data_IF_628856947689
#
_entry.id   IF_628856947689
#
_cell.length_a   1.000
_cell.length_b   1.000
_cell.length_c   1.000
_cell.angle_alpha   90.00
_cell.angle_beta   90.00
_cell.angle_gamma   90.00
#
_symmetry.space_group_name_H-M   'P 1'
#
loop_
_entity.id
_entity.type
_entity.pdbx_description
1 polymer ?
#
# COMPACT_ATOMS: atom_id res chain seq x y z
N UNK A 1 -6.94 -5.28 17.33
CA UNK A 1 -7.94 -6.12 18.72
C UNK A 1 -6.59 -6.59 18.69
N UNK A 2 -6.02 -6.63 20.18
CA UNK A 2 -4.93 -7.35 20.63
C UNK A 2 -5.78 -8.13 21.81
N UNK A 3 -5.20 -9.36 21.64
CA UNK A 3 -5.46 -10.10 22.56
C UNK A 3 -4.07 -11.39 23.14
N UNK A 4 -4.23 -11.52 24.72
CA UNK A 4 -2.68 -12.00 25.09
C UNK A 4 -3.64 -13.37 26.30
N UNK A 5 -2.67 -14.04 26.43
CA UNK A 5 -3.08 -15.04 27.09
C UNK A 5 -3.25 -14.79 28.39
N UNK A 6 -4.07 -14.82 29.19
CA UNK A 6 -4.33 -13.61 30.76
C UNK A 6 -5.35 -12.75 30.77
N UNK A 7 -5.73 -12.54 29.61
CA UNK A 7 -6.27 -10.89 29.65
C UNK A 7 -8.16 -11.28 29.79
N UNK A 8 -8.38 -10.84 30.13
CA UNK A 8 -10.41 -10.69 30.33
C UNK A 8 -10.85 -10.48 28.83
N UNK A 9 -11.88 -11.30 28.63
CA UNK A 9 -12.59 -10.72 27.10
C UNK A 9 -13.64 -10.84 27.27
N UNK A 10 -15.02 -10.30 27.21
CA UNK A 10 -16.51 -10.51 26.95
C UNK A 10 -16.80 -11.01 25.79
N UNK A 11 -17.23 -12.25 25.62
CA UNK A 11 -17.63 -12.76 24.67
C UNK A 11 -18.20 -12.36 23.62
N UNK A 12 -19.61 -11.28 23.98
CA UNK A 12 -20.44 -11.42 23.28
C UNK A 12 -20.08 -9.87 22.60
N UNK A 13 -19.54 -9.28 23.77
CA UNK A 13 -18.76 -7.98 23.00
C UNK A 13 -17.63 -8.05 21.76
N UNK A 14 -16.39 -9.52 22.09
CA UNK A 14 -15.75 -9.83 21.29
C UNK A 14 -16.34 -9.88 19.80
N UNK A 15 -17.86 -10.61 19.96
CA UNK A 15 -18.47 -10.76 18.39
C UNK A 15 -18.97 -9.63 17.81
N UNK A 16 -19.30 -8.61 18.46
CA UNK A 16 -19.87 -7.56 17.94
C UNK A 16 -18.46 -6.45 17.77
N UNK A 17 -17.38 -6.87 18.07
CA UNK A 17 -16.31 -5.76 17.75
C UNK A 17 -15.82 -6.88 16.70
N UNK A 18 -16.02 -8.00 16.11
CA UNK A 18 -15.05 -8.77 15.30
C UNK A 18 -16.27 -8.43 14.24
N UNK A 19 -17.56 -8.16 14.15
CA UNK A 19 -18.74 -7.98 13.14
C UNK A 19 -18.21 -6.32 12.89
N UNK A 20 -18.06 -5.67 13.92
CA UNK A 20 -17.75 -3.93 13.43
C UNK A 20 -16.55 -4.35 12.46
N UNK A 21 -15.48 -5.11 12.61
CA UNK A 21 -14.25 -5.04 12.32
C UNK A 21 -14.50 -5.77 10.74
N UNK A 22 -15.34 -6.53 10.14
CA UNK A 22 -15.73 -6.77 8.66
C UNK A 22 -15.61 -8.37 8.96
N UNK A 23 -15.96 -8.91 9.66
CA UNK A 23 -15.33 -10.94 9.77
C UNK A 23 -16.41 -10.90 10.23
N UNK A 24 -16.91 -11.99 9.37
CA UNK A 24 -18.06 -12.71 9.07
C UNK A 24 -18.18 -14.38 9.97
N UNK A 25 -19.25 -14.24 10.69
CA UNK A 25 -19.52 -14.92 11.95
C UNK A 25 -19.96 -16.54 10.96
N UNK A 26 -19.13 -18.04 10.89
CA UNK A 26 -19.33 -19.07 10.31
C UNK A 26 -19.60 -20.34 11.39
N UNK A 27 -20.05 -21.48 11.01
CA UNK A 27 -20.12 -21.98 12.00
C UNK A 27 -18.80 -22.71 12.21
N UNK A 28 -17.60 -22.65 11.02
CA UNK A 28 -16.66 -23.45 11.37
C UNK A 28 -15.70 -22.37 10.33
N UNK A 29 -14.42 -22.07 10.52
CA UNK A 29 -13.54 -21.01 9.78
C UNK A 29 -13.01 -21.87 8.98
N UNK A 30 -12.79 -21.41 7.43
CA UNK A 30 -12.87 -21.91 6.31
C UNK A 30 -11.69 -20.92 6.00
N UNK A 31 -11.90 -19.56 5.42
CA UNK A 31 -11.12 -19.61 4.80
C UNK A 31 -10.50 -17.33 5.57
N UNK A 32 -9.78 -16.90 5.50
CA UNK A 32 -9.22 -15.57 5.56
C UNK A 32 -10.77 -14.20 5.72
N UNK A 33 -11.15 -13.88 7.05
CA UNK A 33 -12.19 -12.69 7.29
C UNK A 33 -13.35 -13.81 7.99
N UNK A 34 -13.16 -15.04 8.24
CA UNK A 34 -14.29 -16.12 9.10
C UNK A 34 -14.11 -15.91 10.69
N UNK A 35 -14.81 -16.06 11.43
CA UNK A 35 -15.08 -15.95 12.85
C UNK A 35 -15.99 -17.26 13.42
N UNK A 36 -15.60 -18.08 14.14
CA UNK A 36 -16.85 -18.77 14.71
C UNK A 36 -16.67 -19.37 16.28
N UNK A 37 -17.79 -19.43 16.95
CA UNK A 37 -17.95 -18.94 18.39
C UNK A 37 -18.78 -20.18 18.37
N UNK A 38 -17.83 -21.19 19.15
CA UNK A 38 -18.53 -22.46 19.91
C UNK A 38 -18.08 -22.76 21.35
N UNK A 39 -18.95 -22.65 22.22
CA UNK A 39 -18.75 -22.38 23.40
C UNK A 39 -17.79 -21.30 23.91
N UNK A 40 -16.74 -21.92 24.53
CA UNK A 40 -16.02 -21.14 25.20
C UNK A 40 -14.79 -20.98 24.20
N UNK A 41 -14.55 -21.16 23.12
CA UNK A 41 -13.81 -21.88 22.24
C UNK A 41 -14.07 -20.26 20.85
N UNK A 42 -13.07 -19.43 20.90
CA UNK A 42 -13.42 -18.28 19.34
C UNK A 42 -12.35 -18.65 18.32
N UNK A 43 -12.53 -19.15 17.41
CA UNK A 43 -11.82 -19.31 15.98
C UNK A 43 -12.19 -17.64 15.31
N UNK A 44 -11.03 -17.22 14.58
CA UNK A 44 -10.63 -16.15 14.39
C UNK A 44 -9.72 -16.90 12.96
N UNK A 45 -9.80 -16.26 11.64
CA UNK A 45 -9.18 -16.09 10.58
C UNK A 45 -8.59 -14.53 9.91
N UNK A 46 -7.46 -13.93 10.78
CA UNK A 46 -7.04 -13.23 10.04
C UNK A 46 -6.55 -13.43 8.72
N UNK A 47 -6.70 -11.72 7.89
CA UNK A 47 -6.17 -11.66 6.55
C UNK A 47 -4.97 -11.89 6.08
N UNK A 48 -3.90 -11.32 7.01
CA UNK A 48 -2.63 -11.16 7.28
C UNK A 48 -1.86 -12.42 7.80
N UNK A 49 -2.57 -13.37 8.54
CA UNK A 49 -1.94 -14.93 9.09
C UNK A 49 -2.23 -15.85 7.93
N UNK A 50 -1.29 -17.07 7.73
CA UNK A 50 -1.40 -17.94 7.20
C UNK A 50 -2.36 -18.96 7.69
N UNK A 51 -2.17 -18.96 9.08
CA UNK A 51 -3.05 -20.15 9.90
C UNK A 51 -4.31 -19.30 10.80
N UNK A 52 -5.61 -19.77 10.70
CA UNK A 52 -6.18 -19.01 11.90
C UNK A 52 -5.74 -19.15 13.03
N UNK A 53 -6.43 -18.39 14.14
CA UNK A 53 -6.05 -18.14 15.72
C UNK A 53 -7.37 -19.13 16.37
N UNK A 54 -7.32 -19.42 16.98
CA UNK A 54 -7.78 -20.35 18.49
C UNK A 54 -7.62 -19.84 19.69
N UNK A 55 -8.49 -18.97 20.42
CA UNK A 55 -8.74 -18.62 21.75
C UNK A 55 -9.81 -19.73 22.12
N UNK A 56 -9.14 -20.24 23.72
CA UNK A 56 -10.12 -20.93 24.50
C UNK A 56 -10.14 -20.21 25.51
N UNK A 57 -11.18 -19.47 26.10
CA UNK A 57 -11.55 -19.16 27.34
C UNK A 57 -12.13 -20.09 28.57
N UNK A 58 -11.04 -19.60 29.61
CA UNK A 58 -11.99 -19.77 30.91
C UNK A 58 -12.56 -18.82 31.48
N UNK A 59 -13.68 -19.07 31.75
CA UNK A 59 -14.99 -17.79 31.78
C UNK A 59 -14.75 -16.97 31.06
N UNK A 60 -13.94 -15.55 31.48
CA UNK A 60 -13.68 -14.68 30.68
C UNK A 60 -12.37 -14.16 30.05
N UNK A 61 -11.11 -15.15 30.87
CA UNK A 61 -10.59 -14.75 30.44
C UNK A 61 -9.55 -16.06 29.76
N UNK A 62 -8.87 -15.55 28.22
CA UNK A 62 -8.19 -16.40 27.42
C UNK A 62 -7.02 -16.86 28.35
N UNK A 63 -7.35 -18.21 28.54
CA UNK A 63 -6.69 -19.72 28.49
C UNK A 63 -5.22 -19.63 27.75
N UNK A 64 -5.69 -19.84 26.54
CA UNK A 64 -4.65 -20.25 25.45
C UNK A 64 -5.33 -19.67 24.52
N UNK A 65 -4.47 -19.51 23.25
CA UNK A 65 -4.28 -18.62 21.97
C UNK A 65 -3.20 -19.74 21.32
N UNK A 66 -3.74 -20.15 20.20
CA UNK A 66 -2.42 -21.01 19.15
C UNK A 66 -3.35 -21.03 17.53
N UNK A 67 -2.12 -21.14 16.55
CA UNK A 67 -2.65 -21.69 15.41
C UNK A 67 -3.49 -22.54 15.26
N UNK A 68 -4.10 -22.85 14.40
CA UNK A 68 -4.49 -24.19 14.08
C UNK A 68 -4.93 -24.27 12.43
N UNK A 69 -4.70 -25.75 12.45
CA UNK A 69 -5.13 -25.81 11.01
C UNK A 69 -6.41 -26.06 10.37
N UNK A 70 -7.59 -24.88 9.59
CA UNK A 70 -8.74 -24.87 8.96
C UNK A 70 -9.46 -26.68 8.86
N UNK A 71 -7.84 -27.20 7.96
CA UNK A 71 -8.74 -28.27 7.55
C UNK A 71 -8.84 -29.48 8.32
N UNK A 72 -7.64 -30.04 9.26
CA UNK A 72 -7.53 -30.85 10.56
C UNK A 72 -8.07 -30.86 11.41
N UNK A 73 -8.26 -28.81 11.40
CA UNK A 73 -8.81 -28.63 12.77
C UNK A 73 -7.26 -29.09 14.22
N UNK A 74 -6.63 -29.16 13.66
CA UNK A 74 -5.33 -29.86 14.99
C UNK A 74 -4.74 -28.47 15.02
N UNK A 75 -4.10 -28.07 16.24
CA UNK A 75 -2.82 -26.60 16.34
C UNK A 75 -1.71 -27.14 15.92
N UNK A 76 -1.49 -26.02 15.31
CA UNK A 76 0.02 -26.13 14.64
C UNK A 76 1.12 -25.04 15.99
N UNK A 77 0.60 -24.30 16.44
CA UNK A 77 1.67 -23.79 17.09
C UNK A 77 1.21 -22.60 18.50
N UNK A 78 1.94 -22.29 19.38
CA UNK A 78 1.11 -21.34 20.43
C UNK A 78 1.46 -20.05 20.58
N UNK A 79 0.63 -19.09 20.92
CA UNK A 79 0.97 -17.60 21.14
C UNK A 79 0.94 -17.16 22.46
N UNK A 80 1.63 -16.31 22.81
CA UNK A 80 1.61 -15.55 24.13
C UNK A 80 0.29 -14.38 23.66
N UNK A 81 0.88 -13.66 22.38
CA UNK A 81 -0.31 -12.60 22.07
C UNK A 81 -0.26 -12.49 20.48
N UNK A 82 -1.43 -12.02 20.21
CA UNK A 82 -1.55 -11.66 18.64
C UNK A 82 -3.00 -10.51 18.64
N UNK A 83 -2.39 -9.32 17.22
CA UNK A 83 -3.16 -8.63 17.05
C UNK A 83 -3.84 -8.80 16.03
N UNK A 84 -5.46 -8.61 16.01
CA UNK A 84 -6.18 -9.14 15.17
C UNK A 84 -6.70 -7.45 14.14
N UNK A 85 -6.31 -7.31 13.14
CA UNK A 85 -6.44 -6.52 12.08
C UNK A 85 -8.26 -6.41 11.62
N UNK A 86 -8.75 -5.09 10.98
CA UNK A 86 -9.48 -5.69 10.79
C UNK A 86 -9.62 -6.20 9.50
N UNK A 87 -10.69 -7.02 8.95
CA UNK A 87 -10.86 -7.79 7.71
C UNK A 87 -12.08 -6.79 6.40
N UNK A 88 -12.31 -5.78 7.19
CA UNK A 88 -12.72 -4.36 6.03
C UNK A 88 -11.62 -3.21 6.09
N UNK A 89 -11.58 -2.37 5.24
CA UNK A 89 -11.38 -0.70 4.93
C UNK A 89 -12.26 -0.38 5.70
N UNK A 90 -13.46 -0.63 6.22
CA UNK A 90 -14.41 0.32 5.91
C UNK A 90 -15.08 -0.10 7.58
N UNK A 91 -14.70 0.39 8.68
CA UNK A 91 -15.16 -0.10 9.97
C UNK A 91 -16.08 1.01 10.55
N UNK A 92 -17.15 -0.06 10.32
CA UNK A 92 -18.73 0.73 10.46
C UNK A 92 -19.40 0.46 11.74
N UNK A 93 -19.71 1.20 12.91
CA UNK A 93 -20.19 0.78 13.86
C UNK A 93 -21.62 1.19 13.83
N UNK A 94 -22.66 0.41 14.75
CA UNK A 94 -23.97 0.19 14.68
C UNK A 94 -24.50 2.08 14.69
N UNK A 95 -23.52 2.88 15.72
CA UNK A 95 -23.66 4.25 16.24
C UNK A 95 -23.34 5.06 15.00
N UNK A 96 -22.75 4.82 14.29
CA UNK A 96 -21.86 5.34 13.16
C UNK A 96 -22.58 5.52 11.99
N UNK A 97 -23.30 3.99 12.09
CA UNK A 97 -24.59 4.11 10.99
C UNK A 97 -26.10 4.37 11.11
N UNK A 98 -26.36 4.85 12.55
CA UNK A 98 -27.35 5.86 13.00
C UNK A 98 -27.04 6.55 12.38
N UNK A 99 -26.65 7.33 13.58
CA UNK A 99 -26.18 9.31 12.55
C UNK A 99 -25.72 9.21 10.94
N UNK A 100 -25.11 8.74 10.64
CA UNK A 100 -24.76 8.60 9.24
C UNK A 100 -26.67 8.38 8.44
N UNK A 101 -27.09 8.03 8.90
CA UNK A 101 -28.91 7.46 8.28
C UNK A 101 -29.46 8.69 8.54
N UNK A 102 -28.89 9.79 9.67
CA UNK A 102 -29.71 10.70 10.14
C UNK A 102 -29.28 11.98 9.45
N UNK A 103 -27.98 11.94 9.33
CA UNK A 103 -27.33 12.92 8.27
C UNK A 103 -27.87 12.88 6.51
N UNK A 104 -27.80 11.90 6.15
CA UNK A 104 -28.04 11.46 4.85
C UNK A 104 -29.90 11.44 4.42
N UNK A 105 -30.72 11.35 5.76
CA UNK A 105 -32.28 11.92 5.68
C UNK A 105 -32.07 13.46 5.67
N UNK A 106 -31.74 13.84 6.49
CA UNK A 106 -31.40 15.58 6.37
C UNK A 106 -30.69 15.88 5.06
N UNK A 107 -30.13 15.63 4.40
CA UNK A 107 -29.03 16.04 2.98
C UNK A 107 -30.46 15.63 2.27
N UNK A 108 -31.20 14.34 2.02
CA UNK A 108 -31.94 14.04 1.01
C UNK A 108 -33.31 15.06 1.22
N UNK A 109 -33.70 15.50 2.38
CA UNK A 109 -34.60 16.57 2.55
C UNK A 109 -34.30 18.07 1.92
N UNK A 110 -33.31 18.67 2.23
CA UNK A 110 -32.64 19.60 1.47
C UNK A 110 -32.71 19.41 0.05
N UNK A 111 -32.11 17.92 -0.49
CA UNK A 111 -31.97 18.02 -2.35
C UNK A 111 -33.13 17.89 -2.14
N UNK A 112 -34.23 17.31 -2.11
CA UNK A 112 -35.89 17.14 -2.53
C UNK A 112 -36.62 19.07 -2.86
N UNK A 113 -36.59 19.74 -1.95
CA UNK A 113 -36.80 20.68 -2.39
C UNK A 113 -36.56 21.69 -3.69
N UNK A 114 -35.17 21.09 -4.38
CA UNK A 114 -34.53 21.64 -5.42
C UNK A 114 -34.81 20.51 -6.20
N UNK A 115 -35.44 19.69 -6.45
CA UNK A 115 -36.11 18.29 -7.35
C UNK A 115 -37.59 18.52 -7.94
N UNK A 116 -37.49 18.11 -9.30
CA UNK A 116 -38.66 17.86 -9.76
C UNK A 116 -39.75 16.71 -8.76
N UNK A 117 -41.43 16.91 -8.89
CA UNK A 117 -42.05 16.25 -7.84
C UNK A 117 -41.31 14.43 -8.90
N UNK A 118 -41.41 14.30 -10.00
CA UNK A 118 -41.16 13.03 -10.15
C UNK A 118 -39.37 12.11 -9.68
N UNK A 119 -38.87 13.44 -9.71
CA UNK A 119 -37.45 13.17 -9.61
C UNK A 119 -37.28 13.12 -7.98
N UNK A 120 -37.92 13.45 -7.62
CA UNK A 120 -38.07 13.09 -5.69
C UNK A 120 -38.50 12.01 -5.12
N UNK A 121 -39.27 11.39 -6.24
CA UNK A 121 -40.33 10.16 -5.61
C UNK A 121 -39.03 8.87 -6.35
N UNK A 122 -38.02 9.17 -7.30
CA UNK A 122 -36.87 8.12 -7.87
C UNK A 122 -36.06 8.46 -6.55
N UNK A 123 -35.45 9.38 -6.34
CA UNK A 123 -34.44 9.32 -5.52
C UNK A 123 -34.88 8.75 -3.72
N UNK A 124 -35.93 8.90 -3.92
CA UNK A 124 -36.90 8.35 -2.27
C UNK A 124 -36.56 7.10 -2.13
N UNK A 125 -36.88 6.51 -3.31
CA UNK A 125 -37.34 4.93 -3.71
C UNK A 125 -35.56 4.64 -4.16
N UNK A 126 -34.86 5.15 -4.08
CA UNK A 126 -33.22 4.95 -4.75
C UNK A 126 -32.99 4.55 -3.11
N UNK A 127 -33.52 5.78 -1.97
CA UNK A 127 -32.54 5.98 -0.76
C UNK A 127 -33.07 4.69 0.18
N UNK A 128 -34.22 4.50 -0.08
CA UNK A 128 -34.62 3.38 1.06
C UNK A 128 -34.42 2.29 1.29
N UNK A 129 -34.14 2.16 0.82
CA UNK A 129 -32.94 0.22 1.26
C UNK A 129 -31.60 1.10 2.13
N UNK A 130 -30.92 1.52 1.45
CA UNK A 130 -29.64 2.41 2.01
C UNK A 130 -29.87 2.66 3.55
N UNK A 131 -31.08 3.35 3.78
CA UNK A 131 -31.40 4.41 5.13
C UNK A 131 -31.54 3.05 5.92
N UNK A 132 -32.50 1.90 5.05
CA UNK A 132 -33.21 1.02 6.06
C UNK A 132 -32.08 -0.12 6.31
N UNK A 133 -30.74 -0.17 5.72
CA UNK A 133 -29.81 -1.12 5.79
C UNK A 133 -28.68 0.11 7.39
N UNK A 134 -28.46 1.14 6.89
CA UNK A 134 -27.63 1.67 8.09
C UNK A 134 -28.73 1.64 9.31
N UNK A 135 -29.76 2.08 9.13
CA UNK A 135 -30.73 1.61 10.83
C UNK A 135 -30.27 0.97 11.60
N UNK A 136 -30.76 -0.53 10.93
CA UNK A 136 -30.35 -2.27 10.85
C UNK A 136 -29.10 -2.24 11.09
N UNK A 137 -28.15 -1.58 10.74
CA UNK A 137 -26.53 -1.89 11.12
C UNK A 137 -26.29 -2.97 9.81
N UNK A 138 -27.01 -3.01 8.94
CA UNK A 138 -26.12 -4.19 7.42
C UNK A 138 -25.51 -3.24 6.64
N UNK A 139 -24.26 -3.80 6.25
CA UNK A 139 -23.52 -3.15 5.56
C UNK A 139 -23.88 -4.12 3.92
N UNK A 140 -24.83 -3.18 3.35
CA UNK A 140 -24.94 -3.45 1.57
C UNK A 140 -23.89 -2.84 0.90
N UNK A 141 -23.79 -3.45 -0.36
CA UNK A 141 -22.79 -3.35 -1.42
C UNK A 141 -22.83 -1.83 -1.78
N UNK A 142 -23.44 -1.06 -1.63
CA UNK A 142 -23.97 0.49 -2.12
C UNK A 142 -23.84 0.90 -0.75
N UNK A 143 -23.10 0.98 0.28
CA UNK A 143 -22.95 1.43 1.45
C UNK A 143 -21.66 2.63 1.21
N UNK A 144 -20.89 2.13 0.36
CA UNK A 144 -19.87 2.72 0.20
C UNK A 144 -20.28 5.02 -0.49
N UNK A 145 -21.38 4.35 -1.42
CA UNK A 145 -21.97 5.50 -2.02
C UNK A 145 -22.57 6.32 -1.18
N UNK A 146 -22.60 6.14 0.75
CA UNK A 146 -22.78 7.23 1.12
C UNK A 146 -21.41 7.52 2.26
N UNK A 147 -20.54 7.03 2.38
CA UNK A 147 -19.56 6.79 3.00
C UNK A 147 -19.41 8.85 3.65
N UNK A 148 -19.34 9.70 2.28
CA UNK A 148 -19.13 11.08 3.69
C UNK A 148 -20.47 11.42 4.81
N UNK A 149 -21.55 10.38 4.62
CA UNK A 149 -22.40 10.40 6.28
C UNK A 149 -22.18 9.39 7.20
N UNK A 150 -21.53 8.74 7.03
CA UNK A 150 -20.78 7.75 7.74
C UNK A 150 -19.82 8.05 8.52
N UNK A 151 -19.12 8.69 7.69
CA UNK A 151 -18.48 9.46 8.97
C UNK A 151 -18.06 10.86 8.95
N UNK A 152 -17.68 10.89 10.46
CA UNK A 152 -17.68 12.45 10.75
C UNK A 152 -16.87 13.73 10.38
N UNK A 153 -15.38 12.75 10.32
CA UNK A 153 -14.66 13.59 9.50
C UNK A 153 -13.59 12.77 8.33
N UNK A 154 -12.89 13.48 7.63
CA UNK A 154 -12.40 12.54 6.11
C UNK A 154 -10.92 12.66 6.64
N UNK A 155 -10.48 11.88 6.65
CA UNK A 155 -8.98 11.19 7.11
C UNK A 155 -8.07 11.16 6.01
N UNK A 156 -6.85 10.87 6.11
CA UNK A 156 -5.93 10.77 5.05
C UNK A 156 -4.96 10.03 5.15
N UNK A 157 -3.78 9.62 4.53
CA UNK A 157 -2.78 8.74 5.06
C UNK A 157 -1.73 9.62 5.50
N UNK A 158 -1.94 10.80 5.69
CA UNK A 158 -0.98 11.54 6.20
C UNK A 158 -1.15 11.74 8.49
N UNK A 159 -2.76 11.18 8.57
CA UNK A 159 -3.09 10.74 10.18
C UNK A 159 -2.39 9.80 10.66
N UNK A 160 -1.80 8.97 9.31
CA UNK A 160 -1.09 7.94 10.00
C UNK A 160 0.08 7.72 10.19
N UNK A 161 0.85 9.26 10.10
CA UNK A 161 2.85 9.38 10.29
C UNK A 161 2.40 10.25 11.86
N UNK A 162 3.49 9.35 12.44
CA UNK A 162 3.85 10.11 13.72
C UNK A 162 4.06 11.60 13.54
N UNK A 163 3.69 12.21 14.54
CA UNK A 163 3.82 13.94 14.79
C UNK A 163 5.65 14.55 14.64
N UNK A 164 6.49 13.76 14.74
CA UNK A 164 7.95 13.97 14.07
C UNK A 164 8.33 13.53 12.89
N UNK A 165 7.28 12.75 12.07
CA UNK A 165 7.73 11.82 11.00
C UNK A 165 7.66 12.86 9.87
N UNK A 166 8.17 12.53 9.00
CA UNK A 166 8.45 13.04 7.31
C UNK A 166 7.97 12.63 6.24
N UNK A 167 6.77 13.61 5.50
CA UNK A 167 5.93 13.39 4.52
C UNK A 167 7.40 13.46 3.12
N UNK A 168 7.28 12.41 2.15
CA UNK A 168 8.45 12.63 1.02
C UNK A 168 7.25 12.68 0.03
N UNK A 169 7.09 13.56 -0.96
CA UNK A 169 6.36 13.49 -2.25
C UNK A 169 7.61 13.14 -3.72
N UNK A 170 7.28 12.10 -4.07
CA UNK A 170 8.29 11.60 -5.13
C UNK A 170 7.34 12.09 -6.32
N UNK A 171 7.99 12.88 -6.74
CA UNK A 171 7.66 13.63 -8.22
C UNK A 171 5.99 14.17 -8.37
N UNK A 172 6.10 15.21 -6.74
CA UNK A 172 4.55 16.30 -6.65
C UNK A 172 3.58 16.19 -7.82
N UNK A 173 4.11 16.85 -9.26
CA UNK A 173 3.73 17.48 -9.81
C UNK A 173 3.09 16.18 -11.04
N UNK A 174 3.66 14.96 -10.93
CA UNK A 174 3.17 13.96 -11.63
C UNK A 174 1.55 12.89 -10.39
N UNK A 175 2.05 13.13 -8.83
CA UNK A 175 0.71 13.10 -8.35
C UNK A 175 -0.10 14.21 -8.64
N UNK A 176 -0.29 15.14 -8.85
CA UNK A 176 -1.18 16.25 -9.34
C UNK A 176 -1.99 16.26 -10.93
N UNK A 177 -0.76 15.39 -11.22
CA UNK A 177 -1.52 14.92 -12.74
C UNK A 177 -2.21 13.81 -12.48
N UNK A 178 -2.15 12.94 -11.89
CA UNK A 178 -2.60 11.54 -11.84
C UNK A 178 -3.96 11.73 -11.11
N UNK A 179 -3.64 13.02 -9.83
CA UNK A 179 -5.28 13.53 -8.97
C UNK A 179 -6.35 13.86 -9.93
N UNK A 180 -5.73 14.87 -11.10
CA UNK A 180 -6.42 15.49 -12.22
C UNK A 180 -7.01 14.59 -12.80
N UNK A 181 -6.46 13.22 -13.23
CA UNK A 181 -6.95 12.30 -14.35
C UNK A 181 -8.50 11.48 -13.24
N UNK A 182 -8.04 11.28 -12.07
CA UNK A 182 -8.78 10.29 -11.14
C UNK A 182 -10.24 11.72 -10.74
N UNK A 183 -10.03 13.12 -10.61
CA UNK A 183 -11.24 13.78 -10.11
C UNK A 183 -12.19 13.71 -11.69
N UNK A 184 -11.23 13.80 -12.79
CA UNK A 184 -11.92 13.81 -14.27
C UNK A 184 -13.11 12.48 -14.02
N UNK A 185 -12.69 11.58 -13.49
CA UNK A 185 -13.27 10.39 -13.76
C UNK A 185 -14.36 9.75 -12.72
N UNK A 186 -13.91 10.53 -11.38
CA UNK A 186 -14.92 10.53 -10.51
C UNK A 186 -16.29 11.40 -10.82
N UNK A 187 -15.97 13.11 -11.46
CA UNK A 187 -16.46 13.87 -11.67
C UNK A 187 -17.82 13.00 -13.22
N UNK A 188 -17.25 12.47 -14.02
CA UNK A 188 -18.10 12.09 -15.04
C UNK A 188 -18.75 10.29 -14.35
N UNK A 189 -18.48 9.60 -13.29
CA UNK A 189 -19.09 9.07 -12.13
C UNK A 189 -20.46 9.37 -11.81
N UNK A 190 -19.74 10.50 -10.69
CA UNK A 190 -20.94 10.89 -9.96
C UNK A 190 -22.53 11.28 -10.94
N UNK A 191 -22.03 12.35 -11.88
CA UNK A 191 -22.61 12.67 -13.13
C UNK A 191 -23.73 12.01 -13.66
N UNK A 192 -23.01 10.72 -13.55
CA UNK A 192 -24.38 9.22 -13.79
C UNK A 192 -25.07 9.11 -12.89
N UNK A 193 -24.47 9.06 -11.82
CA UNK A 193 -24.92 8.33 -10.10
C UNK A 193 -26.20 9.65 -9.66
N UNK A 194 -26.16 11.05 -10.43
CA UNK A 194 -26.79 11.67 -10.07
C UNK A 194 -28.10 12.41 -11.03
N UNK A 195 -27.92 11.70 -12.67
CA UNK A 195 -28.62 11.76 -13.44
C UNK A 195 -30.04 10.01 -13.26
N UNK A 196 -29.44 9.49 -12.35
CA UNK A 196 -29.98 8.49 -11.86
C UNK A 196 -30.71 8.59 -10.44
N UNK A 197 -30.30 9.38 -9.86
CA UNK A 197 -30.91 9.97 -8.30
C UNK A 197 -30.41 8.68 -7.62
N UNK A 198 -29.27 8.19 -7.80
CA UNK A 198 -28.22 7.54 -6.51
C UNK A 198 -27.77 8.06 -5.48
N UNK A 199 -27.32 9.24 -5.60
CA UNK A 199 -26.07 10.11 -4.87
C UNK A 199 -27.01 11.57 -5.01
N UNK A 200 -26.69 12.16 -3.76
CA UNK A 200 -27.02 13.67 -4.13
C UNK A 200 -26.18 14.89 -4.21
N UNK A 201 -26.67 15.65 -5.11
CA UNK A 201 -25.34 16.95 -5.57
C UNK A 201 -24.76 17.15 -4.69
N UNK A 202 -24.40 16.86 -3.07
CA UNK A 202 -23.78 17.19 -2.44
C UNK A 202 -22.56 16.12 -2.01
N UNK A 203 -22.55 14.98 -2.55
CA UNK A 203 -21.32 13.77 -3.08
C UNK A 203 -20.23 14.45 -3.55
N UNK A 204 -19.37 13.79 -2.29
CA UNK A 204 -18.01 14.48 -2.67
C UNK A 204 -16.92 13.15 -2.17
N UNK A 205 -16.17 12.49 -2.86
CA UNK A 205 -15.42 11.14 -2.33
C UNK A 205 -14.09 11.01 -2.20
N UNK A 206 -13.19 12.60 -2.57
CA UNK A 206 -11.84 12.32 -2.53
C UNK A 206 -11.62 13.55 -2.08
N UNK A 207 -10.36 13.73 -1.29
CA UNK A 207 -9.24 14.68 -1.05
C UNK A 207 -8.73 15.72 -1.97
N UNK A 208 -9.22 16.53 -1.86
CA UNK A 208 -7.50 17.41 -2.70
C UNK A 208 -6.15 17.87 -2.22
N UNK A 209 -5.36 17.04 -2.46
CA UNK A 209 -4.03 17.17 -2.55
C UNK A 209 -3.58 18.35 -2.33
N UNK A 210 -3.86 19.46 -2.30
CA UNK A 210 -3.33 20.58 -2.43
C UNK A 210 -3.36 21.27 -0.80
N UNK A 211 -5.03 21.10 -0.72
CA UNK A 211 -5.65 21.00 0.61
C UNK A 211 -5.34 20.34 1.73
N UNK A 212 -4.82 18.87 1.20
CA UNK A 212 -4.10 17.59 2.03
C UNK A 212 -2.93 18.32 2.64
N UNK A 213 -2.28 18.88 1.47
CA UNK A 213 -0.96 19.35 2.01
C UNK A 213 -0.54 20.72 2.58
N UNK A 214 -1.59 21.80 2.46
CA UNK A 214 -1.46 22.95 3.62
C UNK A 214 -1.90 22.61 4.37
N UNK A 215 -3.00 21.48 4.87
CA UNK A 215 -3.30 21.33 6.20
C UNK A 215 -2.76 20.19 6.99
N UNK A 216 -1.59 19.93 6.73
CA UNK A 216 -0.93 18.62 6.95
C UNK A 216 0.41 19.85 7.67
N UNK A 217 0.78 19.45 8.87
CA UNK A 217 1.90 20.23 9.57
C UNK A 217 3.57 19.35 10.11
N UNK A 218 3.15 17.48 9.45
CA UNK A 218 4.25 17.52 9.14
C UNK A 218 5.85 18.12 8.32
N UNK A 219 6.97 17.50 8.65
CA UNK A 219 8.34 18.34 7.69
C UNK A 219 7.87 17.48 6.04
N UNK A 220 8.05 18.32 5.16
CA UNK A 220 7.34 18.43 3.96
C UNK A 220 8.86 18.03 2.94
N UNK A 221 9.01 16.73 2.20
CA UNK A 221 10.21 16.83 1.31
C UNK A 221 9.44 16.85 -0.17
N UNK A 222 9.73 17.22 -0.96
CA UNK A 222 9.17 17.40 -2.51
C UNK A 222 10.21 17.02 -3.63
N UNK A 223 10.60 16.11 -3.86
CA UNK A 223 11.74 15.53 -4.92
C UNK A 223 11.01 15.37 -6.40
N UNK A 224 12.37 15.90 -6.81
CA UNK A 224 11.64 15.87 -8.67
C UNK A 224 12.85 16.21 -9.36
N UNK A 225 12.66 15.25 -10.67
CA UNK A 225 13.69 15.11 -11.35
C UNK A 225 14.03 16.79 -12.08
N UNK A 226 13.04 17.72 -12.21
CA UNK A 226 13.63 18.42 -12.76
C UNK A 226 12.89 19.62 -11.88
N UNK A 227 13.09 20.94 -11.90
CA UNK A 227 12.33 21.81 -10.94
C UNK A 227 11.50 21.93 -11.85
N UNK A 228 10.18 22.02 -12.02
CA UNK A 228 9.03 22.49 -12.16
C UNK A 228 8.19 23.49 -11.10
N UNK A 229 7.45 24.18 -11.79
CA UNK A 229 6.54 25.27 -11.07
C UNK A 229 5.63 24.38 -10.35
N UNK A 230 5.64 24.02 -9.06
CA UNK A 230 4.53 23.43 -7.81
C UNK A 230 3.69 24.21 -7.89
N UNK A 231 3.17 24.87 -8.55
CA UNK A 231 2.01 25.89 -8.07
C UNK A 231 1.87 26.68 -6.79
N UNK A 232 1.32 26.84 -6.45
CA UNK A 232 0.98 27.96 -4.99
C UNK A 232 1.85 27.43 -4.10
N UNK A 233 2.60 26.06 -3.63
CA UNK A 233 3.42 25.51 -2.66
C UNK A 233 4.40 26.54 -2.04
N UNK A 234 4.56 26.98 -0.53
CA UNK A 234 5.46 28.12 -0.64
C UNK A 234 6.18 26.94 0.05
N UNK A 235 7.93 27.00 -0.85
CA UNK A 235 8.31 26.49 -0.30
C UNK A 235 10.06 26.64 0.68
N UNK A 236 10.47 26.27 1.82
CA UNK A 236 11.42 26.92 2.42
C UNK A 236 12.85 26.88 2.07
N UNK A 237 13.05 26.45 1.28
CA UNK A 237 14.24 25.77 0.35
C UNK A 237 14.52 25.01 -0.64
N UNK A 238 14.78 25.22 -1.35
CA UNK A 238 15.08 24.55 -2.90
C UNK A 238 16.91 23.82 -2.75
N UNK A 239 17.06 22.78 -2.98
CA UNK A 239 18.13 22.38 -3.10
C UNK A 239 18.38 21.30 -4.44
N UNK A 240 19.50 21.69 -4.87
CA UNK A 240 20.07 20.81 -6.22
C UNK A 240 20.71 19.51 -5.48
N UNK A 241 20.20 18.77 -6.07
CA UNK A 241 20.97 17.01 -5.45
C UNK A 241 21.74 16.66 -7.27
N UNK A 242 22.77 16.85 -7.59
CA UNK A 242 23.89 16.61 -8.50
C UNK A 242 24.04 15.43 -8.68
N UNK A 243 23.69 13.86 -9.25
CA UNK A 243 24.18 12.62 -8.68
C UNK A 243 24.65 12.44 -10.26
N UNK A 244 25.51 11.46 -10.66
CA UNK A 244 26.53 10.34 -11.85
C UNK A 244 26.22 9.32 -11.74
N UNK A 245 25.36 8.40 -12.44
CA UNK A 245 24.95 7.24 -12.55
C UNK A 245 26.05 6.33 -12.49
N UNK A 246 26.76 5.43 -11.35
CA UNK A 246 27.57 4.97 -12.03
C UNK A 246 28.10 4.11 -13.12
N UNK A 247 29.06 3.55 -13.27
CA UNK A 247 29.54 3.10 -14.27
C UNK A 247 29.82 1.33 -14.21
N UNK A 248 29.42 0.48 -14.89
CA UNK A 248 29.39 -1.15 -14.53
C UNK A 248 30.44 -1.61 -15.04
N UNK A 249 31.67 -2.34 -14.07
CA UNK A 249 32.60 -2.69 -13.63
C UNK A 249 33.05 -4.05 -14.51
N UNK A 250 31.94 -4.71 -14.57
CA UNK A 250 31.72 -6.14 -15.12
C UNK A 250 32.99 -7.22 -14.54
N UNK A 251 33.16 -6.85 -13.01
CA UNK A 251 34.51 -7.96 -12.45
C UNK A 251 35.50 -7.27 -13.30
N UNK A 252 35.18 -6.38 -13.90
CA UNK A 252 37.27 -5.48 -14.39
C UNK A 252 38.11 -4.55 -12.80
N UNK A 253 38.12 -5.40 -11.85
CA UNK A 253 38.47 -4.78 -10.70
C UNK A 253 39.80 -3.97 -10.75
N UNK A 254 40.61 -4.27 -11.87
CA UNK A 254 41.77 -3.30 -12.27
C UNK A 254 41.14 -1.70 -12.37
N UNK A 255 40.05 -1.87 -13.54
CA UNK A 255 39.25 -0.60 -13.78
C UNK A 255 38.60 0.28 -12.39
N UNK A 256 38.18 -0.87 -11.57
CA UNK A 256 37.52 -0.19 -10.22
C UNK A 256 38.83 0.69 -9.38
N UNK A 257 39.80 -0.36 -9.31
CA UNK A 257 41.09 0.68 -8.61
C UNK A 257 41.57 1.97 -9.23
N UNK A 258 40.99 1.89 -10.70
CA UNK A 258 42.12 3.26 -11.42
C UNK A 258 40.53 4.37 -10.67
N UNK A 259 39.37 3.75 -10.74
CA UNK A 259 38.07 4.85 -10.34
C UNK A 259 38.24 5.00 -8.79
N UNK A 260 38.48 4.15 -8.13
CA UNK A 260 38.81 4.50 -6.51
C UNK A 260 40.41 5.39 -6.19
N UNK A 261 41.18 5.02 -6.98
CA UNK A 261 42.19 6.20 -6.91
C UNK A 261 41.84 7.89 -7.68
N UNK A 262 40.92 8.03 -8.21
CA UNK A 262 40.57 8.86 -8.93
C UNK A 262 39.32 9.75 -7.97
N UNK A 263 38.80 9.02 -7.08
CA UNK A 263 37.76 9.12 -5.77
C UNK A 263 38.52 9.75 -4.67
N UNK A 264 39.63 8.65 -4.52
CA UNK A 264 40.33 9.51 -3.26
C UNK A 264 41.20 10.65 -3.80
N UNK A 265 41.68 10.69 -4.77
CA UNK A 265 42.34 11.91 -4.99
C UNK A 265 41.07 13.21 -4.97
N UNK A 266 39.76 13.15 -5.24
CA UNK A 266 39.11 13.90 -5.08
C UNK A 266 38.13 14.08 -3.50
N UNK A 267 38.56 13.53 -2.63
CA UNK A 267 38.33 13.65 -1.41
C UNK A 267 37.03 12.77 -1.10
N UNK A 268 36.80 11.54 -2.33
CA UNK A 268 35.24 10.87 -1.79
C UNK A 268 35.23 10.16 -0.84
N UNK A 269 34.21 9.94 0.00
CA UNK A 269 33.93 8.67 0.29
C UNK A 269 33.10 7.99 -0.23
N UNK A 270 33.67 6.67 -0.35
CA UNK A 270 33.72 5.12 -1.47
C UNK A 270 32.72 4.38 -0.22
N UNK A 271 31.28 4.37 -0.49
CA UNK A 271 30.95 2.90 -0.28
C UNK A 271 30.64 1.60 -1.26
N UNK A 272 31.20 0.83 -1.19
CA UNK A 272 30.73 -0.36 -1.73
C UNK A 272 29.84 -1.47 -1.13
N UNK A 273 28.74 -1.24 -1.67
CA UNK A 273 27.49 -2.00 -0.79
C UNK A 273 27.26 -3.25 -1.57
N UNK A 274 27.49 -4.07 -0.67
CA UNK A 274 27.42 -5.56 -0.72
C UNK A 274 25.79 -5.79 -0.01
N UNK A 275 24.90 -6.48 -0.75
CA UNK A 275 23.14 -7.17 -0.19
C UNK A 275 23.13 -7.98 1.14
N UNK A 276 24.52 -9.23 0.92
CA UNK A 276 24.23 -9.85 1.14
C UNK A 276 25.54 -10.32 2.51
N UNK A 277 25.14 -10.16 4.20
CA UNK A 277 26.14 -10.62 5.21
C UNK A 277 27.12 -11.18 4.97
N UNK A 278 26.81 -12.26 4.24
CA UNK A 278 27.75 -13.62 4.11
C UNK A 278 28.33 -12.97 3.10
N UNK A 279 28.67 -12.24 2.13
CA UNK A 279 28.82 -11.94 0.66
C UNK A 279 30.28 -10.96 1.52
N UNK A 280 30.11 -10.57 2.66
CA UNK A 280 31.02 -9.55 2.82
C UNK A 280 32.68 -9.42 2.78
N UNK A 281 32.43 -10.81 3.39
CA UNK A 281 33.82 -11.29 3.61
C UNK A 281 34.46 -11.85 2.23
N UNK A 282 33.30 -12.26 1.58
CA UNK A 282 34.13 -12.77 0.36
C UNK A 282 34.11 -11.65 -0.32
N UNK A 283 34.14 -10.47 -0.41
CA UNK A 283 33.55 -9.28 -1.48
C UNK A 283 35.02 -8.36 -0.96
N UNK A 284 35.93 -8.57 0.27
CA UNK A 284 36.78 -7.97 0.96
C UNK A 284 37.69 -8.60 0.64
N UNK A 285 37.95 -10.00 0.66
CA UNK A 285 39.23 -11.05 0.35
C UNK A 285 39.06 -10.46 -1.11
N UNK A 286 38.63 -10.48 -2.16
CA UNK A 286 38.46 -10.18 -3.85
C UNK A 286 39.30 -9.11 -3.75
N UNK A 287 38.58 -8.16 -3.20
CA UNK A 287 39.51 -6.47 -2.92
C UNK A 287 40.63 -6.57 -2.84
N UNK A 288 41.24 -7.49 -1.71
CA UNK A 288 42.32 -7.53 -1.30
C UNK A 288 43.22 -8.44 -2.01
N UNK A 289 42.67 -9.41 -2.85
CA UNK A 289 43.41 -9.83 -3.92
C UNK A 289 44.14 -9.02 -5.03
N UNK A 290 43.52 -7.58 -5.11
CA UNK A 290 43.57 -6.74 -6.23
C UNK A 290 44.38 -5.75 -5.42
N UNK A 291 45.25 -5.52 -4.12
CA UNK A 291 45.54 -4.43 -3.93
C UNK A 291 44.46 -3.45 -3.66
N UNK A 292 43.22 -3.81 -3.22
CA UNK A 292 42.18 -2.37 -2.82
C UNK A 292 41.91 -2.72 -1.24
N UNK A 293 42.87 -1.31 -0.42
CA UNK A 293 42.19 -1.56 0.71
C UNK A 293 40.75 -0.84 1.15
N UNK A 294 40.20 -1.67 1.76
CA UNK A 294 38.52 -1.35 1.89
C UNK A 294 38.28 -1.93 3.44
N UNK A 295 37.76 -0.98 4.18
CA UNK A 295 37.25 -1.07 5.69
C UNK A 295 35.63 -1.25 5.62
N UNK A 296 35.22 -2.66 6.38
CA UNK A 296 33.98 -3.22 6.44
C UNK A 296 33.16 -2.72 7.88
N UNK A 297 32.23 -1.69 7.32
CA UNK A 297 31.27 -0.83 8.57
C UNK A 297 30.31 -1.03 8.48
N UNK A 298 29.25 -0.43 9.17
CA UNK A 298 28.03 -0.14 9.28
C UNK A 298 27.46 1.55 8.35
N UNK A 299 26.17 1.15 7.54
CA UNK A 299 25.98 2.84 7.32
C UNK A 299 26.24 3.93 8.42
N UNK A 300 26.00 3.66 9.46
CA UNK A 300 25.98 4.72 10.58
C UNK A 300 27.24 5.36 10.73
N UNK A 301 28.31 4.48 10.91
CA UNK A 301 29.66 4.61 10.89
C UNK A 301 30.38 5.12 9.47
N UNK A 302 30.40 5.84 8.97
CA UNK A 302 30.83 6.19 7.75
C UNK A 302 32.42 6.88 7.81
N UNK A 303 33.32 6.57 7.38
CA UNK A 303 34.33 7.78 7.56
C UNK A 303 34.85 8.33 6.36
N UNK A 304 34.58 9.45 6.04
CA UNK A 304 35.23 10.34 4.79
C UNK A 304 36.68 9.97 4.27
N UNK A 305 36.36 10.07 3.30
CA UNK A 305 38.07 9.84 2.33
C UNK A 305 38.14 8.36 2.31
N UNK A 306 37.79 7.31 2.66
CA UNK A 306 38.03 5.80 3.30
C UNK A 306 36.96 5.06 2.07
N UNK A 307 38.12 3.98 1.12
CA UNK A 307 36.71 3.33 0.80
C UNK A 307 36.44 2.21 1.80
N UNK A 308 35.03 1.83 1.66
CA UNK A 308 34.33 1.06 2.65
C UNK A 308 33.30 0.23 2.29
N UNK A 309 33.44 -1.07 2.59
CA UNK A 309 32.16 -2.12 2.29
C UNK A 309 31.23 -1.99 3.26
N UNK A 310 29.78 -1.91 2.91
CA UNK A 310 28.42 -1.64 3.49
C UNK A 310 27.40 -2.48 3.43
N UNK A 311 27.13 -3.09 4.05
CA UNK A 311 25.76 -4.24 4.42
C UNK A 311 24.64 -3.55 3.73
N UNK A 312 24.18 -3.44 2.75
CA UNK A 312 22.71 -2.80 2.34
C UNK A 312 22.45 -2.60 0.92
N UNK A 313 20.96 -2.56 0.39
CA UNK A 313 20.75 -2.70 -1.30
C UNK A 313 20.42 -1.07 -1.69
N UNK A 314 20.73 -0.78 -3.25
CA UNK A 314 20.02 -0.17 -3.58
C UNK A 314 20.32 -0.91 -5.31
N UNK A 315 19.42 -0.07 -5.96
CA UNK A 315 19.47 -0.44 -7.46
C UNK A 315 20.64 -0.41 -8.21
N UNK A 316 20.96 0.80 -8.06
CA UNK A 316 22.00 1.58 -8.61
C UNK A 316 23.20 2.12 -7.99
N UNK A 317 24.27 1.96 -8.06
CA UNK A 317 25.22 3.15 -7.58
C UNK A 317 24.57 4.47 -8.08
N UNK A 318 25.75 5.17 -7.69
CA UNK A 318 25.94 6.97 -7.92
C UNK A 318 27.07 7.49 -7.56
N UNK A 319 27.58 8.35 -8.08
CA UNK A 319 28.37 9.43 -7.71
C UNK A 319 27.64 11.00 -7.30
N UNK A 320 28.12 11.30 -5.96
CA UNK A 320 27.54 12.33 -5.61
C UNK A 320 28.55 13.24 -4.80
N UNK A 321 29.11 13.86 -6.19
CA UNK A 321 30.56 14.54 -6.34
C UNK A 321 29.85 16.06 -4.72
N UNK A 322 28.96 16.90 -5.21
CA UNK A 322 28.54 18.08 -3.75
C UNK A 322 28.39 17.37 -2.10
N UNK A 323 28.52 15.77 -2.32
CA UNK A 323 28.20 15.24 -0.63
C UNK A 323 29.38 14.60 -0.56
N UNK A 324 30.03 14.77 -1.67
CA UNK A 324 31.63 14.17 -1.05
C UNK A 324 31.44 12.39 -1.42
N UNK A 325 30.59 11.95 -1.92
CA UNK A 325 29.67 10.39 -1.86
C UNK A 325 30.08 9.90 -2.89
N UNK A 326 30.39 7.81 -2.88
CA UNK A 326 30.29 7.44 -4.28
C UNK A 326 29.99 6.52 -3.65
N UNK A 327 28.89 5.87 -4.52
CA UNK A 327 28.32 4.29 -3.68
C UNK A 327 28.08 3.57 -5.11
N UNK A 328 29.04 2.12 -4.92
CA UNK A 328 29.04 1.53 -5.77
C UNK A 328 28.76 0.37 -5.45
N UNK A 329 27.55 -0.42 -5.74
CA UNK A 329 26.78 -1.81 -5.60
C UNK A 329 27.45 -2.64 -6.28
N UNK A 330 26.99 -4.18 -5.13
CA UNK A 330 27.82 -5.33 -6.06
C UNK A 330 27.08 -5.66 -7.79
N UNK A 331 25.99 -4.85 -8.00
CA UNK A 331 25.89 -5.39 -8.82
C UNK A 331 26.74 -4.74 -10.26
N UNK A 332 26.93 -3.60 -9.98
CA UNK A 332 27.98 -2.80 -11.08
C UNK A 332 29.71 -3.43 -11.14
N UNK A 333 30.30 -3.66 -9.56
CA UNK A 333 31.15 -4.24 -9.83
C UNK A 333 31.41 -5.77 -10.33
N UNK A 334 30.46 -6.78 -10.24
CA UNK A 334 30.87 -8.06 -10.33
C UNK A 334 29.55 -8.89 -11.64
N UNK A 335 28.71 -8.36 -11.65
CA UNK A 335 28.00 -8.86 -12.52
C UNK A 335 27.57 -8.60 -14.10
N UNK A 336 28.06 -9.48 -14.79
CA UNK A 336 27.51 -9.30 -16.31
C UNK A 336 26.15 -9.63 -15.99
N UNK A 337 25.61 -8.25 -16.94
CA UNK A 337 24.04 -8.61 -17.22
C UNK A 337 23.67 -9.73 -18.14
N UNK A 338 23.06 -10.49 -17.34
CA UNK A 338 22.36 -12.00 -18.19
C UNK A 338 20.99 -11.35 -18.70
N UNK A 339 21.19 -11.40 -19.72
CA UNK A 339 20.32 -10.98 -20.89
C UNK A 339 19.29 -11.73 -20.78
N UNK A 340 18.21 -11.16 -19.75
CA UNK A 340 16.78 -12.36 -19.16
C UNK A 340 16.34 -12.64 -20.96
N UNK A 341 16.42 -13.64 -20.83
CA UNK A 341 15.94 -13.98 -21.83
C UNK A 341 14.60 -14.68 -21.55
N UNK A 342 13.52 -13.39 -22.15
CA UNK A 342 12.04 -13.83 -21.85
C UNK A 342 11.87 -14.89 -21.71
N UNK A 343 11.36 -15.57 -20.34
CA UNK A 343 10.73 -16.82 -19.73
C UNK A 343 9.69 -17.05 -20.35
N UNK A 344 9.94 -17.66 -21.79
CA UNK A 344 8.48 -18.44 -22.69
C UNK A 344 7.46 -19.00 -20.97
N UNK A 345 6.46 -18.07 -20.88
CA UNK A 345 5.97 -18.69 -19.85
C UNK A 345 5.22 -20.15 -20.97
N UNK A 346 5.16 -20.89 -20.34
CA UNK A 346 3.88 -22.17 -20.87
C UNK A 346 3.22 -21.88 -19.82
N UNK A 347 2.03 -21.39 -20.95
CA UNK A 347 0.98 -21.86 -20.10
C UNK A 347 0.47 -22.90 -20.44
N UNK A 348 0.25 -24.11 -18.94
CA UNK A 348 -0.16 -25.34 -18.78
C UNK A 348 -1.31 -25.43 -19.41
N UNK A 349 -2.00 -24.77 -20.30
CA UNK A 349 -3.40 -25.07 -20.66
C UNK A 349 -3.82 -24.52 -21.85
N UNK A 350 -2.31 -24.25 -22.41
CA UNK A 350 -2.29 -23.72 -24.19
C UNK A 350 -2.69 -24.68 -24.99
N UNK A 351 -3.80 -24.89 -25.94
CA UNK A 351 -3.68 -25.65 -26.71
C UNK A 351 -2.81 -25.05 -28.36
N UNK A 352 -2.15 -25.91 -28.52
CA UNK A 352 -1.22 -25.40 -29.60
C UNK A 352 -2.34 -25.30 -30.82
N UNK A 353 -2.63 -24.23 -31.44
CA UNK A 353 -3.56 -23.75 -32.63
C UNK A 353 -2.33 -24.41 -33.81
N UNK A 354 -3.34 -25.40 -34.67
CA UNK A 354 -3.12 -26.14 -35.38
C UNK A 354 -2.76 -24.91 -36.92
N UNK A 355 -3.38 -24.41 -36.68
CA UNK A 355 -3.74 -23.36 -38.27
C UNK A 355 -3.59 -21.48 -38.00
N UNK A 356 -3.31 -21.00 -38.55
CA UNK A 356 -3.32 -19.29 -38.23
C UNK A 356 -4.78 -19.41 -38.65
N UNK A 357 -5.78 -20.16 -39.66
CA UNK A 357 -6.27 -19.55 -40.40
C UNK A 357 -7.83 -19.33 -39.22
N UNK A 358 -7.75 -20.42 -38.00
CA UNK A 358 -8.38 -20.37 -37.05
C UNK A 358 -8.43 -18.67 -36.26
N UNK A 359 -7.62 -17.85 -36.42
CA UNK A 359 -7.84 -16.88 -35.20
C UNK A 359 -8.21 -15.18 -35.95
N UNK A 360 -8.54 -15.91 -37.91
CA UNK A 360 -9.41 -14.69 -38.31
C UNK A 360 -10.77 -15.24 -38.36
N UNK A 361 -11.21 -15.48 -37.90
CA UNK A 361 -12.62 -16.11 -37.24
C UNK A 361 -13.07 -15.66 -36.10
N UNK A 362 -12.28 -15.22 -35.19
CA UNK A 362 -12.95 -15.06 -33.74
C UNK A 362 -12.84 -14.08 -33.29
N UNK A 363 -11.61 -12.90 -33.94
CA UNK A 363 -11.83 -11.05 -33.93
C UNK A 363 -11.69 -10.36 -35.16
N UNK A 364 -12.58 -9.37 -35.14
CA UNK A 364 -12.80 -8.96 -36.67
C UNK A 364 -12.01 -7.97 -36.69
N UNK A 365 -11.65 -7.92 -37.18
CA UNK A 365 -10.29 -6.54 -37.34
C UNK A 365 -10.65 -5.22 -37.17
N UNK A 366 -10.23 -3.99 -36.21
CA UNK A 366 -10.79 -2.81 -36.32
C UNK A 366 -10.72 -1.83 -37.92
N UNK A 367 -10.12 -3.09 -38.83
CA UNK A 367 -10.29 -2.50 -40.23
C UNK A 367 -10.81 -2.88 -41.21
N UNK A 368 -12.02 -4.16 -40.77
CA UNK A 368 -13.15 -4.54 -41.40
C UNK A 368 -14.40 -3.55 -41.14
N UNK A 369 -14.66 -2.52 -40.87
CA UNK A 369 -15.60 -1.97 -40.64
C UNK A 369 -15.95 -0.48 -41.55
N UNK A 370 -14.55 0.34 -41.68
CA UNK A 370 -14.52 1.39 -42.81
C UNK A 370 -14.97 1.42 -44.53
N UNK A 371 -15.76 -0.18 -44.88
CA UNK A 371 -16.09 0.06 -46.06
C UNK A 371 -17.52 0.17 -46.21
N UNK A 372 -18.04 0.65 -46.59
CA UNK A 372 -19.83 0.43 -47.09
C UNK A 372 -20.25 2.01 -46.72
#
# INVERSE_FOLDING_TARGET
LPLTVGNEVDLEQLQVLLHDMGYVREKLVARPGDFAVRGSIVDIYPLDADYPIRLDLFDTEIDTLKYFDPETQRSVDNLDSFTVLPATDFILTQAMMTAGAERLTKAMSAETKKLKVTDRQTLADNLTQPLSDMQKGLIGNDLLLYGEYLYSSKTSIFDYVQSDGVVIFDEYSRILDSEQQLLQGEADWITDQLAHHKVLSTANYGNDMRDLLKADSHAQILVSLFQKGIGNVRLAQITAVRTRPMQEFFGQLPALKTELDRWHKLKQTVVLMVSEAERLTKVNNTLDDFEIDAVMTKAENLQPGVVQIVQGTLQNGFEFPDGHLVIVTEQEMFKKVAKKRPRRQTLANAERLKSYTCLLYTSPSPRDGATS
#
